data_IF_357768588831
#
_entry.id   IF_357768588831
#
_cell.length_a   1.000
_cell.length_b   1.000
_cell.length_c   1.000
_cell.angle_alpha   90.00
_cell.angle_beta   90.00
_cell.angle_gamma   90.00
#
_symmetry.space_group_name_H-M   'P 1'
#
loop_
_entity.id
_entity.type
_entity.pdbx_description
1 polymer ?
#
# COMPACT_ATOMS: atom_id res chain seq x y z
N UNK A 1 18.39 54.78 43.71
CA UNK A 1 16.82 54.06 43.53
C UNK A 1 16.78 54.21 42.25
N UNK A 2 16.86 53.29 41.12
CA UNK A 2 16.09 53.04 40.22
C UNK A 2 15.57 51.71 39.92
N UNK A 3 14.43 52.26 39.69
CA UNK A 3 13.41 51.28 39.97
C UNK A 3 12.97 50.62 38.35
N UNK A 4 13.39 49.39 38.39
CA UNK A 4 12.90 48.83 36.85
C UNK A 4 11.86 48.15 36.96
N UNK A 5 10.65 48.41 36.14
CA UNK A 5 9.82 47.86 36.17
C UNK A 5 9.36 46.62 35.78
N UNK A 6 8.66 45.75 37.33
CA UNK A 6 8.66 44.56 36.86
C UNK A 6 7.35 44.16 35.61
N UNK A 7 7.85 43.50 34.40
CA UNK A 7 7.24 43.18 33.55
C UNK A 7 6.56 41.88 33.58
N UNK A 8 5.37 42.08 33.05
CA UNK A 8 4.36 40.64 33.31
C UNK A 8 4.55 39.13 33.47
N UNK A 9 4.89 39.33 34.74
CA UNK A 9 4.90 37.80 35.29
C UNK A 9 4.43 36.74 34.06
N UNK A 10 4.54 35.68 33.05
CA UNK A 10 3.99 35.12 32.28
C UNK A 10 3.83 34.21 32.62
N UNK A 11 2.44 34.14 33.15
CA UNK A 11 1.58 32.99 33.72
C UNK A 11 2.03 31.74 33.16
N UNK A 12 2.83 30.80 34.73
CA UNK A 12 2.71 29.54 34.20
C UNK A 12 1.61 28.74 34.05
N UNK A 13 1.94 28.04 32.46
CA UNK A 13 1.01 27.45 31.96
C UNK A 13 0.13 26.64 33.00
N UNK A 14 -1.12 26.91 32.97
CA UNK A 14 -2.36 26.71 33.84
C UNK A 14 -2.55 24.85 33.78
N UNK A 15 -2.17 24.52 32.82
CA UNK A 15 -1.86 23.09 32.23
C UNK A 15 -0.71 22.52 32.47
N UNK A 16 -0.63 21.35 33.38
CA UNK A 16 0.55 20.57 33.37
C UNK A 16 0.94 20.12 32.41
N UNK A 17 2.23 20.17 31.50
CA UNK A 17 2.87 20.05 30.33
C UNK A 17 2.85 18.42 30.54
N UNK A 18 1.89 17.74 29.94
CA UNK A 18 1.55 16.51 29.77
C UNK A 18 2.88 15.84 28.62
N UNK A 19 3.23 14.79 28.94
CA UNK A 19 4.31 14.72 27.94
C UNK A 19 3.81 13.39 27.02
N UNK A 20 3.92 13.43 25.73
CA UNK A 20 3.20 12.36 25.08
C UNK A 20 3.52 10.91 25.35
N UNK A 21 5.26 10.55 26.20
CA UNK A 21 5.50 9.65 26.63
C UNK A 21 4.92 9.24 27.36
N UNK A 22 4.12 9.48 28.44
CA UNK A 22 3.43 9.22 29.76
C UNK A 22 1.86 9.06 29.76
N UNK A 23 1.42 9.12 28.03
CA UNK A 23 0.30 8.72 27.94
C UNK A 23 -0.01 7.19 27.74
N UNK A 24 -1.27 6.66 28.03
CA UNK A 24 -0.99 5.40 27.52
C UNK A 24 -1.32 4.94 25.94
N UNK A 25 -0.74 3.98 25.57
CA UNK A 25 -0.50 4.01 23.99
C UNK A 25 -2.05 3.78 23.05
N UNK A 26 -2.95 3.22 23.85
CA UNK A 26 -4.50 4.16 23.32
C UNK A 26 -4.73 5.38 23.10
N UNK A 27 -3.81 6.01 24.10
CA UNK A 27 -4.28 7.67 24.20
C UNK A 27 -3.03 8.33 23.17
N UNK A 28 -1.68 8.01 22.83
CA UNK A 28 -1.19 8.43 21.95
C UNK A 28 -1.38 7.98 20.59
N UNK A 29 -2.26 6.83 20.29
CA UNK A 29 -2.67 6.69 18.83
C UNK A 29 -3.55 7.81 18.95
N UNK A 30 -4.68 8.16 19.80
CA UNK A 30 -5.20 9.30 18.94
C UNK A 30 -4.77 10.70 19.13
N UNK A 31 -4.03 10.94 19.84
CA UNK A 31 -2.93 11.74 19.81
C UNK A 31 -2.19 12.08 18.84
N UNK A 32 -1.39 11.32 18.10
CA UNK A 32 -0.93 11.02 17.32
C UNK A 32 -2.04 11.24 15.66
N UNK A 33 -3.03 11.31 15.81
CA UNK A 33 -3.99 10.44 14.76
C UNK A 33 -3.57 9.13 13.54
N UNK A 34 -2.76 8.21 14.27
CA UNK A 34 -2.24 7.40 13.55
C UNK A 34 -2.87 5.88 14.02
N UNK A 35 -3.15 5.06 13.35
CA UNK A 35 -4.02 3.99 13.21
C UNK A 35 -2.74 2.65 13.89
N UNK A 36 -3.45 2.14 15.07
CA UNK A 36 -2.61 1.01 15.67
C UNK A 36 -1.22 0.54 14.60
N UNK A 37 -0.52 -0.15 15.09
CA UNK A 37 0.65 -0.80 13.89
C UNK A 37 -0.11 -2.14 13.16
N UNK A 38 1.32 -2.16 12.03
CA UNK A 38 0.73 -3.31 11.68
C UNK A 38 0.97 -4.55 11.76
N UNK A 39 -0.41 -5.55 12.35
CA UNK A 39 0.44 -7.01 12.33
C UNK A 39 1.38 -7.72 11.64
N UNK A 40 2.00 -8.31 12.46
CA UNK A 40 3.59 -9.47 12.11
C UNK A 40 2.91 -10.21 11.61
N UNK A 41 2.91 -10.84 10.64
CA UNK A 41 2.62 -12.18 10.41
C UNK A 41 3.78 -13.36 10.15
N UNK A 42 4.98 -12.66 10.92
CA UNK A 42 6.38 -13.77 10.85
C UNK A 42 6.95 -13.32 9.48
N UNK A 43 8.32 -12.82 9.74
CA UNK A 43 9.31 -12.41 8.47
C UNK A 43 8.71 -11.15 7.95
N UNK A 44 7.23 -10.76 8.21
CA UNK A 44 6.77 -9.20 7.59
C UNK A 44 7.12 -7.55 8.61
N UNK A 45 8.26 -8.03 9.40
CA UNK A 45 8.40 -6.54 9.79
C UNK A 45 8.96 -5.57 9.21
N UNK A 46 9.51 -6.06 7.82
CA UNK A 46 10.42 -5.26 6.46
C UNK A 46 9.14 -4.52 6.22
N UNK A 47 8.28 -5.31 5.52
CA UNK A 47 7.23 -5.11 4.38
C UNK A 47 6.53 -4.13 5.32
N UNK A 48 6.11 -4.42 6.92
CA UNK A 48 5.69 -3.35 7.65
C UNK A 48 5.77 -2.28 8.07
N UNK A 49 7.08 -2.17 8.36
CA UNK A 49 7.84 -0.75 8.13
C UNK A 49 8.16 0.36 6.70
N UNK A 50 7.92 -0.60 5.81
CA UNK A 50 7.78 0.29 4.66
C UNK A 50 6.92 1.05 4.09
N UNK A 51 5.63 -0.05 4.36
CA UNK A 51 4.26 0.81 4.19
C UNK A 51 4.05 1.68 5.25
N UNK A 52 4.25 1.91 6.86
CA UNK A 52 4.48 3.04 7.51
C UNK A 52 4.45 3.97 6.86
N UNK A 53 6.28 3.61 6.46
CA UNK A 53 6.81 4.98 5.83
C UNK A 53 6.09 5.56 4.61
N UNK A 54 5.69 4.90 3.74
CA UNK A 54 4.76 4.64 2.26
C UNK A 54 3.56 5.68 3.22
N UNK A 55 2.68 5.90 4.26
CA UNK A 55 1.87 5.64 4.48
C UNK A 55 2.09 7.41 5.11
N UNK A 56 3.09 7.65 5.55
CA UNK A 56 3.17 9.15 6.04
C UNK A 56 2.88 10.09 4.49
N UNK A 57 3.16 10.13 3.43
CA UNK A 57 3.44 10.25 2.49
C UNK A 57 1.95 11.06 1.52
N UNK A 58 1.79 12.17 1.88
CA UNK A 58 0.17 12.33 1.66
C UNK A 58 -0.12 12.15 0.18
N UNK A 59 1.22 12.61 -0.61
CA UNK A 59 0.93 12.41 -2.26
C UNK A 59 0.12 11.34 -2.62
N UNK A 60 1.36 10.22 -2.00
CA UNK A 60 1.28 8.97 -2.34
C UNK A 60 -0.16 8.47 -1.74
N UNK A 61 -0.25 8.93 -0.75
CA UNK A 61 -2.12 8.25 -0.27
C UNK A 61 -3.11 8.86 -0.77
N UNK A 62 -3.46 9.80 -0.87
CA UNK A 62 -3.87 10.71 -1.98
C UNK A 62 -4.35 9.59 -3.12
N UNK A 63 -2.87 9.20 -4.09
CA UNK A 63 -2.74 9.65 -5.19
C UNK A 63 -3.35 7.54 -5.31
N UNK A 64 -3.45 7.07 -4.21
CA UNK A 64 -3.81 5.11 -3.89
C UNK A 64 -5.49 5.25 -3.61
N UNK A 65 -5.78 6.34 -3.33
CA UNK A 65 -8.09 6.67 -2.85
C UNK A 65 -8.09 6.60 -4.08
N UNK A 66 -7.40 7.98 -5.16
CA UNK A 66 -7.55 7.79 -5.90
C UNK A 66 -7.46 6.88 -7.35
N UNK A 67 -6.74 5.79 -7.36
CA UNK A 67 -6.36 4.64 -8.16
C UNK A 67 -7.39 3.82 -8.22
N UNK A 68 -7.93 3.87 -9.80
CA UNK A 68 -9.13 3.10 -10.37
C UNK A 68 -8.80 1.60 -10.46
N UNK A 69 -9.36 0.83 -9.69
CA UNK A 69 -9.28 -0.48 -9.95
C UNK A 69 -9.76 -1.36 -10.89
N UNK A 70 -10.55 -0.59 -12.09
CA UNK A 70 -10.75 -0.90 -13.72
C UNK A 70 -9.45 -0.93 -14.46
N UNK A 71 -8.14 -0.57 -13.63
CA UNK A 71 -6.88 -1.06 -14.64
C UNK A 71 -6.12 -2.02 -14.34
N UNK A 72 -6.60 -2.35 -12.67
CA UNK A 72 -6.22 -3.88 -12.74
C UNK A 72 -6.95 -4.41 -13.57
N UNK A 73 -8.21 -4.54 -13.38
CA UNK A 73 -9.25 -5.41 -13.94
C UNK A 73 -9.05 -5.61 -15.72
N UNK A 74 -9.27 -4.71 -16.29
CA UNK A 74 -8.93 -4.56 -17.76
C UNK A 74 -7.27 -5.30 -17.77
N UNK A 75 -6.11 -5.24 -17.46
CA UNK A 75 -5.10 -5.79 -17.23
C UNK A 75 -5.06 -7.16 -17.87
N UNK A 76 -5.50 -8.11 -16.23
CA UNK A 76 -6.19 -9.09 -15.96
C UNK A 76 -7.34 -9.80 -17.08
N UNK A 77 -7.81 -8.98 -17.65
CA UNK A 77 -8.85 -9.39 -18.61
C UNK A 77 -8.03 -9.63 -20.34
N UNK A 78 -7.56 -8.40 -19.92
CA UNK A 78 -6.18 -8.37 -21.34
C UNK A 78 -5.49 -9.57 -21.32
N UNK A 79 -4.72 -10.30 -20.17
CA UNK A 79 -3.83 -11.07 -19.73
C UNK A 79 -5.04 -12.21 -20.27
N UNK A 80 -5.85 -12.34 -19.51
CA UNK A 80 -6.78 -13.91 -19.95
C UNK A 80 -7.18 -13.99 -21.36
N UNK A 81 -7.87 -12.93 -21.92
CA UNK A 81 -7.74 -12.87 -23.74
C UNK A 81 -6.73 -13.32 -24.11
N UNK A 82 -5.53 -13.10 -24.04
CA UNK A 82 -3.85 -13.65 -24.69
C UNK A 82 -3.98 -14.81 -24.48
N UNK A 83 -3.95 -15.48 -23.18
CA UNK A 83 -3.99 -16.30 -23.40
C UNK A 83 -5.09 -17.38 -23.69
N UNK A 84 -6.08 -16.98 -23.71
CA UNK A 84 -7.37 -18.14 -24.23
C UNK A 84 -7.13 -17.82 -25.86
N UNK A 85 -6.47 -16.71 -26.14
CA UNK A 85 -6.30 -16.99 -27.56
C UNK A 85 -4.85 -17.59 -28.15
N UNK A 86 -3.41 -17.34 -27.22
CA UNK A 86 -3.04 -18.73 -27.21
C UNK A 86 -3.09 -20.40 -27.07
N UNK A 87 -4.14 -20.18 -26.47
CA UNK A 87 -4.18 -21.55 -26.53
C UNK A 87 -4.93 -22.02 -27.35
N UNK A 88 -5.70 -21.13 -28.54
CA UNK A 88 -6.72 -22.16 -29.56
C UNK A 88 -5.37 -21.88 -30.39
N UNK A 89 -4.49 -20.95 -30.92
CA UNK A 89 -3.28 -21.19 -32.06
C UNK A 89 -2.51 -22.65 -31.13
N UNK A 90 -2.56 -22.50 -30.19
CA UNK A 90 -1.49 -24.10 -29.93
C UNK A 90 -2.46 -25.80 -30.57
N UNK A 91 -3.73 -25.29 -30.15
CA UNK A 91 -4.46 -26.36 -31.12
C UNK A 91 -4.40 -26.41 -32.60
N UNK A 92 -4.87 -25.45 -33.20
CA UNK A 92 -4.34 -25.16 -34.42
C UNK A 92 -3.12 -25.78 -34.97
N UNK A 93 -1.53 -25.18 -34.25
CA UNK A 93 -0.85 -25.47 -34.70
C UNK A 93 -1.16 -27.49 -34.30
N UNK A 94 -1.17 -28.04 -33.21
CA UNK A 94 -1.10 -29.71 -33.07
C UNK A 94 -2.13 -30.46 -34.37
N UNK A 95 -3.13 -29.91 -34.76
CA UNK A 95 -4.54 -30.37 -35.64
C UNK A 95 -3.90 -30.33 -37.12
N UNK A 96 -2.82 -29.03 -37.48
CA UNK A 96 -2.03 -29.05 -38.71
C UNK A 96 -0.88 -30.11 -38.78
N UNK A 97 -0.04 -30.28 -37.28
CA UNK A 97 1.01 -31.38 -37.40
C UNK A 97 0.39 -32.77 -37.78
N UNK A 98 -0.51 -33.04 -36.79
CA UNK A 98 -1.44 -34.73 -37.19
C UNK A 98 -1.99 -34.70 -38.34
N UNK A 99 -2.41 -33.55 -39.22
CA UNK A 99 -2.94 -33.78 -40.56
C UNK A 99 -1.59 -33.87 -41.70
N UNK A 100 -0.51 -33.57 -41.42
CA UNK A 100 0.49 -33.41 -42.41
C UNK A 100 0.85 -35.07 -41.93
N UNK A 101 0.86 -35.85 -40.51
CA UNK A 101 1.44 -36.90 -40.54
C UNK A 101 0.34 -37.95 -41.14
N UNK A 102 -0.68 -37.68 -40.83
CA UNK A 102 -1.44 -38.93 -42.19
C UNK A 102 -1.02 -38.49 -43.29
N UNK A 103 -0.89 -37.64 -43.58
CA UNK A 103 -0.61 -37.45 -45.09
C UNK A 103 0.66 -38.19 -45.38
N UNK A 104 1.81 -38.17 -44.61
CA UNK A 104 3.33 -38.55 -44.73
C UNK A 104 3.23 -39.85 -44.80
N UNK A 105 1.68 -40.99 -43.75
CA UNK A 105 2.16 -42.45 -43.82
C UNK A 105 1.30 -43.00 -44.63
N UNK A 106 0.26 -41.99 -45.33
CA UNK A 106 -0.68 -42.66 -46.32
C UNK A 106 -0.23 -42.82 -47.99
N UNK A 107 1.40 -42.93 -48.45
CA UNK A 107 2.32 -42.51 -49.45
C UNK A 107 2.49 -44.14 -49.10
#
# INVERSE_FOLDING_TARGET
MMMETANEIMKAPEKELVIMEDLCEEEQVVAMGHSSGLYNLGNSCYMNSTVQCLFLVPKLKSALLHYSRWVGAMILIRILICWLWQQELYLLSLINMSSQWHHSNSE
#
